data_IF_765251536254
#
_entry.id   IF_765251536254
#
_cell.length_a   1.000
_cell.length_b   1.000
_cell.length_c   1.000
_cell.angle_alpha   90.00
_cell.angle_beta   90.00
_cell.angle_gamma   90.00
#
_symmetry.space_group_name_H-M   'P 1'
#
loop_
_entity.id
_entity.type
_entity.pdbx_description
1 polymer ?
#
# COMPACT_ATOMS: atom_id res chain seq x y z
N UNK A 1 -3.42 0.19 -26.83
CA UNK A 1 -3.91 0.55 -25.39
C UNK A 1 -2.49 -0.01 -24.35
N UNK A 2 -1.35 1.09 -23.77
CA UNK A 2 -0.11 1.06 -23.44
C UNK A 2 -1.05 0.62 -21.97
N UNK A 3 -0.37 -0.41 -21.59
CA UNK A 3 -0.95 -1.61 -20.21
C UNK A 3 -0.10 -0.42 -19.02
N UNK A 4 -0.99 0.13 -18.25
CA UNK A 4 -0.57 0.85 -16.87
C UNK A 4 -0.57 0.14 -15.51
N UNK A 5 0.69 0.13 -15.59
CA UNK A 5 0.80 -0.23 -14.44
C UNK A 5 0.34 0.38 -13.14
N UNK A 6 -0.74 -0.23 -12.36
CA UNK A 6 -1.32 0.29 -11.27
C UNK A 6 -0.42 -0.07 -9.82
N UNK A 7 0.82 -0.03 -10.06
CA UNK A 7 1.44 -0.35 -8.48
C UNK A 7 2.80 0.49 -9.17
N UNK A 8 2.82 1.77 -9.35
CA UNK A 8 4.10 2.36 -9.59
C UNK A 8 4.36 2.61 -8.46
N UNK A 9 3.56 2.95 -7.79
CA UNK A 9 4.01 3.51 -6.08
C UNK A 9 4.04 3.03 -5.31
N UNK A 10 3.12 1.55 -5.13
CA UNK A 10 3.35 0.59 -4.10
C UNK A 10 4.54 -0.54 -4.00
N UNK A 11 4.84 -0.26 -5.60
CA UNK A 11 6.04 -1.26 -5.32
C UNK A 11 7.27 -0.86 -5.00
N UNK A 12 7.77 0.25 -4.79
CA UNK A 12 8.66 1.27 -4.41
C UNK A 12 8.80 0.76 -2.78
N UNK A 13 7.77 0.03 -2.16
CA UNK A 13 7.83 0.17 -0.55
C UNK A 13 7.43 -1.30 -0.19
N UNK A 14 7.24 -2.05 -1.44
CA UNK A 14 7.20 -3.70 -0.94
C UNK A 14 8.21 -4.26 -1.69
N UNK A 15 8.47 -4.19 -2.74
CA UNK A 15 9.60 -4.81 -3.81
C UNK A 15 10.86 -4.53 -3.28
N UNK A 16 11.62 -5.69 -3.17
CA UNK A 16 13.17 -5.85 -3.11
C UNK A 16 13.60 -6.19 -1.77
N UNK A 17 14.55 -6.86 -1.09
CA UNK A 17 15.19 -7.36 -0.28
C UNK A 17 15.00 -6.23 0.47
N UNK A 18 15.68 -4.96 0.22
CA UNK A 18 15.52 -3.90 1.00
C UNK A 18 14.39 -3.16 1.78
N UNK A 19 13.31 -3.48 1.28
CA UNK A 19 11.78 -3.60 1.60
C UNK A 19 11.31 -4.76 2.51
N UNK A 20 12.09 -5.36 3.05
CA UNK A 20 11.65 -6.36 4.31
C UNK A 20 10.95 -5.69 4.66
N UNK A 21 11.30 -4.41 6.31
CA UNK A 21 11.27 -4.36 7.18
C UNK A 21 9.53 -2.94 6.77
N UNK A 22 9.64 -2.33 5.78
CA UNK A 22 8.33 -2.15 5.21
C UNK A 22 7.45 -3.12 4.88
N UNK A 23 7.39 -4.08 4.74
CA UNK A 23 6.58 -5.56 4.01
C UNK A 23 6.46 -6.01 6.01
N UNK A 24 6.99 -5.91 6.86
CA UNK A 24 6.88 -7.00 7.91
C UNK A 24 5.90 -6.07 8.86
N UNK A 25 5.95 -4.60 8.82
CA UNK A 25 5.25 -3.31 9.30
C UNK A 25 4.10 -4.17 8.27
N UNK A 26 3.86 -3.76 7.70
CA UNK A 26 2.20 -4.11 6.62
C UNK A 26 1.52 -5.60 7.00
N UNK A 27 2.62 -6.66 7.23
CA UNK A 27 1.98 -7.90 7.79
C UNK A 27 1.37 -7.94 9.16
N UNK A 28 1.67 -6.57 9.83
CA UNK A 28 1.36 -6.51 11.26
C UNK A 28 -0.14 -5.77 10.91
N UNK A 29 -0.33 -5.29 10.05
CA UNK A 29 -1.83 -4.87 9.78
C UNK A 29 -2.33 -5.79 9.12
N UNK A 30 -1.88 -6.54 8.95
CA UNK A 30 -2.97 -7.97 8.05
C UNK A 30 -3.11 -8.33 6.60
N UNK A 31 -1.75 -7.73 5.61
CA UNK A 31 -1.39 -7.83 4.32
C UNK A 31 -1.18 -9.46 4.45
N UNK A 32 -1.16 -10.28 3.83
CA UNK A 32 -0.63 -10.97 2.97
C UNK A 32 0.28 -10.96 1.74
N UNK A 33 0.94 -11.72 1.04
CA UNK A 33 2.00 -11.56 -0.18
C UNK A 33 0.77 -11.47 -1.51
N UNK A 34 -0.23 -12.09 -1.50
CA UNK A 34 -1.43 -11.57 -2.33
C UNK A 34 -1.79 -10.13 -2.41
N UNK A 35 -1.47 -9.36 -1.74
CA UNK A 35 -1.74 -7.59 -1.04
C UNK A 35 -0.68 -7.01 -1.78
N UNK A 36 0.56 -7.54 -1.63
CA UNK A 36 1.58 -6.43 -2.55
C UNK A 36 1.34 -7.08 -3.66
N UNK A 37 1.15 -7.63 -4.70
CA UNK A 37 0.60 -7.80 -5.64
C UNK A 37 -0.42 -7.01 -6.27
N UNK A 38 -1.17 -6.27 -5.35
CA UNK A 38 -2.06 -5.32 -5.58
C UNK A 38 -2.08 -3.49 -5.47
N UNK A 39 -2.30 -2.88 -5.94
CA UNK A 39 -2.57 -2.11 -5.77
C UNK A 39 -2.88 -1.07 -4.14
N UNK A 40 -1.84 -0.36 -3.70
CA UNK A 40 -2.16 0.11 -2.48
C UNK A 40 -3.29 1.30 -2.54
N UNK A 41 -4.31 1.64 -2.14
CA UNK A 41 -4.98 2.70 -2.38
C UNK A 41 -5.69 3.49 -0.99
N UNK A 42 -4.59 4.41 -0.84
CA UNK A 42 -5.08 5.15 0.46
C UNK A 42 -6.34 6.09 0.46
N UNK A 43 -7.34 5.76 1.80
CA UNK A 43 -8.65 6.77 2.14
C UNK A 43 -7.91 7.51 3.14
N UNK A 44 -8.46 8.71 2.14
CA UNK A 44 -8.10 9.82 3.19
C UNK A 44 -9.48 10.82 3.53
N UNK A 45 -9.92 10.05 4.76
CA UNK A 45 -11.40 10.44 5.54
C UNK A 45 -11.15 11.73 6.43
N UNK A 46 -11.98 12.76 5.86
CA UNK A 46 -11.97 13.99 6.51
C UNK A 46 -13.06 13.89 7.58
N UNK A 47 -13.16 13.10 7.68
CA UNK A 47 -14.52 13.04 8.80
C UNK A 47 -13.52 13.76 10.51
N UNK A 48 -14.19 14.05 11.24
CA UNK A 48 -14.20 15.13 12.46
C UNK A 48 -15.29 15.47 13.49
N UNK A 49 -15.00 15.30 14.87
CA UNK A 49 -16.20 15.20 15.62
C UNK A 49 -15.77 16.80 16.25
N UNK A 50 -14.50 17.49 15.66
CA UNK A 50 -14.26 19.21 16.06
C UNK A 50 -15.36 20.02 15.05
N UNK A 51 -15.65 20.04 13.90
CA UNK A 51 -16.42 20.96 13.13
C UNK A 51 -17.56 19.94 12.27
N UNK A 52 -18.58 20.66 12.51
CA UNK A 52 -19.42 19.97 11.31
C UNK A 52 -18.88 20.33 9.80
#
# INVERSE_FOLDING_TARGET
MSEKDLRRYSRVVVDGVEQAPSRAMLRAVGFTERDFQRPQIGIASTWSMVTP
#
